data_IF_701583509229
#
_entry.id   IF_701583509229
#
_cell.length_a   1.000
_cell.length_b   1.000
_cell.length_c   1.000
_cell.angle_alpha   90.00
_cell.angle_beta   90.00
_cell.angle_gamma   90.00
#
_symmetry.space_group_name_H-M   'P 1'
#
loop_
_entity.id
_entity.type
_entity.pdbx_description
1 polymer ?
#
# COMPACT_ATOMS: atom_id res chain seq x y z
N UNK A 1 -3.66 18.40 7.12
CA UNK A 1 -3.13 18.45 6.02
C UNK A 1 -3.86 19.71 5.04
N UNK A 2 -2.67 20.86 4.69
CA UNK A 2 -3.25 21.91 3.61
C UNK A 2 -2.12 22.14 2.79
N UNK A 3 -2.77 23.15 1.42
CA UNK A 3 -1.51 23.10 0.93
C UNK A 3 -2.49 24.55 0.19
N UNK A 4 -0.97 25.44 -0.29
CA UNK A 4 -1.03 26.23 -1.23
C UNK A 4 -1.70 25.95 -2.25
N UNK A 5 -2.65 27.06 -2.72
CA UNK A 5 -3.63 26.97 -4.21
C UNK A 5 -2.94 28.23 -5.15
N UNK A 6 -3.36 27.77 -6.28
CA UNK A 6 -2.54 29.22 -7.19
C UNK A 6 -3.19 29.92 -6.88
N UNK A 7 -4.11 30.77 -6.45
CA UNK A 7 -4.36 32.14 -5.92
C UNK A 7 -3.72 32.78 -4.63
N UNK A 8 -2.82 31.86 -3.96
CA UNK A 8 -1.95 32.12 -3.10
C UNK A 8 -2.50 31.87 -1.48
N UNK A 9 -3.81 31.20 -1.76
CA UNK A 9 -4.72 30.99 -0.29
C UNK A 9 -3.80 29.36 -0.04
N UNK A 10 -4.65 28.67 1.13
CA UNK A 10 -4.62 28.08 1.75
C UNK A 10 -5.75 26.65 1.75
N UNK A 11 -5.91 25.68 1.26
CA UNK A 11 -7.19 24.90 1.35
C UNK A 11 -6.61 23.71 1.89
N UNK A 12 -7.63 22.65 2.23
CA UNK A 12 -7.44 21.48 3.36
C UNK A 12 -7.51 20.39 2.09
N UNK A 13 -6.28 19.00 1.85
CA UNK A 13 -6.05 18.23 1.14
C UNK A 13 -7.74 17.50 1.21
N UNK A 14 -8.71 17.39 0.72
CA UNK A 14 -10.28 16.63 0.68
C UNK A 14 -9.68 15.15 -0.12
N UNK A 15 -10.35 14.19 -0.06
CA UNK A 15 -10.08 12.80 -0.30
C UNK A 15 -10.38 13.11 -1.69
N UNK A 16 -11.86 13.51 -1.78
CA UNK A 16 -12.23 13.60 -3.69
C UNK A 16 -11.28 14.47 -4.53
N UNK A 17 -10.74 15.92 -3.93
CA UNK A 17 -9.39 16.69 -4.37
C UNK A 17 -8.06 15.65 -4.99
N UNK A 18 -7.87 15.18 -4.01
CA UNK A 18 -6.86 14.18 -4.27
C UNK A 18 -6.96 13.22 -5.03
N UNK A 19 -8.01 12.44 -4.92
CA UNK A 19 -8.41 11.66 -6.32
C UNK A 19 -8.47 11.84 -7.47
N UNK A 20 -8.98 13.23 -7.93
CA UNK A 20 -9.25 13.84 -8.60
C UNK A 20 -8.15 14.38 -9.81
N UNK A 21 -7.02 15.06 -8.85
CA UNK A 21 -5.73 15.24 -8.98
C UNK A 21 -5.03 14.13 -9.70
N UNK A 22 -4.56 12.36 -8.50
CA UNK A 22 -4.10 11.82 -9.58
C UNK A 22 -4.54 11.16 -10.41
N UNK A 23 -5.77 10.92 -10.66
CA UNK A 23 -6.90 10.26 -11.48
C UNK A 23 -6.67 10.89 -13.20
N UNK A 24 -6.32 12.50 -12.65
CA UNK A 24 -6.10 13.23 -13.95
C UNK A 24 -4.39 12.54 -14.88
N UNK A 25 -3.72 12.97 -14.32
CA UNK A 25 -2.40 12.72 -14.32
C UNK A 25 -2.14 10.97 -14.69
N UNK A 26 -3.18 10.22 -13.91
CA UNK A 26 -2.95 8.71 -14.51
C UNK A 26 -3.60 8.45 -15.72
N UNK A 27 -4.87 9.14 -15.99
CA UNK A 27 -5.76 9.22 -17.45
C UNK A 27 -4.92 9.97 -18.57
N UNK A 28 -4.10 10.83 -18.04
CA UNK A 28 -3.28 11.49 -19.62
C UNK A 28 -1.97 11.07 -19.72
N UNK A 29 -1.58 9.82 -18.91
CA UNK A 29 -0.70 8.72 -19.05
C UNK A 29 -1.05 7.66 -19.52
N UNK A 30 -2.75 7.65 -20.31
CA UNK A 30 -2.97 6.08 -20.33
C UNK A 30 -3.23 5.26 -19.90
N UNK A 31 -3.12 5.25 -18.15
CA UNK A 31 -3.22 4.86 -17.00
C UNK A 31 -4.56 4.79 -16.64
N UNK A 32 -5.77 3.72 -15.77
CA UNK A 32 -6.63 3.29 -15.57
C UNK A 32 -7.04 4.38 -14.08
N UNK A 33 -8.22 4.87 -14.19
CA UNK A 33 -8.45 5.67 -12.94
C UNK A 33 -8.79 4.29 -12.00
N UNK A 34 -8.08 5.18 -10.67
CA UNK A 34 -8.19 4.28 -9.31
C UNK A 34 -9.31 4.95 -8.55
N UNK A 35 -9.72 4.30 -7.63
CA UNK A 35 -10.16 4.28 -6.08
C UNK A 35 -9.56 4.60 -5.16
N UNK A 36 -9.96 5.07 -4.03
CA UNK A 36 -9.44 5.40 -2.83
C UNK A 36 -9.20 3.81 -2.32
N UNK A 37 -9.93 2.99 -2.28
CA UNK A 37 -9.92 1.31 -2.09
C UNK A 37 -8.47 1.31 -2.61
N UNK A 38 -7.78 0.69 -4.10
CA UNK A 38 -7.04 0.39 -4.65
C UNK A 38 -5.64 1.31 -3.99
N UNK A 39 -5.73 2.54 -3.63
CA UNK A 39 -4.81 3.10 -2.55
C UNK A 39 -4.89 2.49 -1.22
N UNK A 40 -5.28 2.04 -0.30
CA UNK A 40 -5.55 1.65 0.85
C UNK A 40 -4.35 -0.37 0.61
N UNK A 41 -5.12 -0.85 -0.59
CA UNK A 41 -4.71 -2.21 -0.91
C UNK A 41 -3.37 -1.57 -1.26
N UNK A 42 -3.02 -0.66 -1.80
CA UNK A 42 -1.64 -0.19 -2.59
C UNK A 42 -0.81 -0.11 -1.64
N UNK A 43 -1.11 0.82 -0.77
CA UNK A 43 0.04 1.17 0.19
C UNK A 43 -0.13 0.32 1.60
N UNK A 44 -0.93 -0.78 1.82
CA UNK A 44 -1.04 -1.87 2.41
C UNK A 44 0.63 -2.77 1.84
N UNK A 45 0.34 -3.07 0.57
CA UNK A 45 1.03 -3.84 -0.16
C UNK A 45 2.62 -3.50 0.21
N UNK A 46 2.69 -2.37 0.17
CA UNK A 46 4.01 -1.46 0.02
C UNK A 46 4.79 -1.53 1.21
N UNK A 47 4.16 -1.48 2.42
CA UNK A 47 4.39 -1.67 3.65
C UNK A 47 5.03 -2.81 4.17
N UNK A 48 4.05 -4.01 3.73
CA UNK A 48 4.00 -5.19 3.50
C UNK A 48 5.81 -5.60 2.60
N UNK A 49 5.93 -5.27 1.58
CA UNK A 49 7.06 -5.20 0.99
C UNK A 49 8.30 -4.51 1.57
N UNK A 50 8.03 -3.20 2.52
CA UNK A 50 9.12 -2.69 3.17
C UNK A 50 9.62 -3.47 4.59
N UNK A 51 8.69 -4.71 4.59
CA UNK A 51 9.17 -5.46 5.62
C UNK A 51 8.10 -4.97 7.17
N UNK A 52 7.69 -3.76 6.94
CA UNK A 52 6.54 -3.30 7.97
C UNK A 52 5.63 -4.88 9.05
N UNK A 53 6.04 -4.96 9.88
CA UNK A 53 5.15 -5.97 10.81
C UNK A 53 3.62 -6.07 10.22
N UNK A 54 2.88 -7.19 9.70
CA UNK A 54 1.69 -7.05 9.52
C UNK A 54 0.57 -6.49 10.91
N UNK A 55 0.94 -6.68 12.00
CA UNK A 55 -0.33 -6.03 13.26
C UNK A 55 -0.08 -4.26 13.05
N UNK A 56 1.11 -3.78 12.60
CA UNK A 56 0.81 -2.36 12.49
C UNK A 56 0.70 -1.71 11.40
N UNK A 57 0.60 -3.11 10.42
CA UNK A 57 -0.02 -2.50 9.10
C UNK A 57 -1.92 -2.54 9.32
N UNK A 58 -2.24 -3.45 9.85
CA UNK A 58 -3.38 -3.55 10.13
C UNK A 58 -3.91 -2.21 11.46
N UNK A 59 -3.20 -2.03 12.43
CA UNK A 59 -3.63 -1.30 12.78
C UNK A 59 -3.69 0.30 12.66
N UNK A 60 -2.96 0.62 11.93
CA UNK A 60 -2.33 2.11 10.80
C UNK A 60 -3.21 1.80 9.43
N UNK A 61 -3.73 0.71 8.92
CA UNK A 61 -5.23 0.80 8.10
C UNK A 61 -6.70 0.09 8.71
N UNK A 62 -7.04 0.50 9.94
CA UNK A 62 -8.02 -0.33 10.93
C UNK A 62 -8.27 -1.61 10.52
N UNK A 63 -8.27 -2.25 9.59
CA UNK A 63 -8.68 -3.90 9.45
C UNK A 63 -8.85 -4.29 10.94
N UNK A 64 -9.76 -4.53 10.91
CA UNK A 64 -10.15 -5.77 11.98
C UNK A 64 -10.35 -7.10 12.05
N UNK A 65 -9.59 -7.41 10.33
CA UNK A 65 -9.54 -9.41 10.29
C UNK A 65 -8.73 -9.47 9.10
N UNK A 66 -7.95 -10.43 8.97
CA UNK A 66 -6.83 -10.97 8.13
C UNK A 66 -7.06 -10.43 6.18
N UNK A 67 -8.80 -9.93 5.97
CA UNK A 67 -8.60 -9.46 4.71
C UNK A 67 -7.90 -8.99 4.20
N UNK A 68 -7.06 -8.31 4.89
CA UNK A 68 -5.93 -7.62 3.94
C UNK A 68 -4.94 -8.41 3.58
N UNK A 69 -4.73 -9.63 4.01
CA UNK A 69 -3.81 -10.39 3.63
C UNK A 69 -4.13 -11.25 2.53
N UNK A 70 -5.60 -11.61 2.39
CA UNK A 70 -5.96 -11.83 1.11
C UNK A 70 -5.18 -11.44 -0.25
N UNK A 71 -4.81 -10.01 -0.29
CA UNK A 71 -4.71 -9.33 -1.25
C UNK A 71 -3.06 -9.78 -1.66
N UNK A 72 -2.49 -10.43 -0.61
CA UNK A 72 -1.13 -11.50 -1.34
C UNK A 72 -1.16 -11.96 -2.78
N UNK A 73 -2.76 -12.73 -2.61
CA UNK A 73 -2.96 -13.51 -3.99
C UNK A 73 -2.01 -12.92 -5.87
N UNK A 74 -1.59 -11.55 -5.45
CA UNK A 74 -1.12 -11.08 -6.64
C UNK A 74 0.80 -11.10 -6.36
N UNK A 75 1.39 -11.05 -5.12
CA UNK A 75 2.48 -11.12 -5.03
C UNK A 75 3.12 -11.81 -5.89
N UNK A 76 2.64 -13.27 -6.52
CA UNK A 76 3.17 -14.30 -7.43
C UNK A 76 3.14 -13.60 -8.76
N UNK A 77 2.89 -12.79 -9.31
CA UNK A 77 2.70 -12.52 -10.49
C UNK A 77 3.44 -10.65 -10.54
N UNK A 78 3.71 -10.19 -9.47
CA UNK A 78 4.25 -9.04 -9.35
C UNK A 78 6.08 -9.18 -8.85
N UNK A 79 6.21 -10.48 -8.63
CA UNK A 79 7.83 -10.92 -8.11
C UNK A 79 8.81 -10.75 -9.38
N UNK A 80 8.21 -11.29 -10.64
CA UNK A 80 9.30 -11.36 -11.67
C UNK A 80 9.47 -10.06 -11.96
N UNK A 81 8.99 -8.61 -12.22
CA UNK A 81 9.18 -7.42 -12.23
C UNK A 81 10.80 -6.96 -11.04
N UNK A 82 10.11 -7.26 -9.45
CA UNK A 82 10.67 -6.90 -8.69
C UNK A 82 12.30 -7.89 -8.40
N UNK A 83 12.18 -9.07 -8.90
CA UNK A 83 13.41 -9.73 -8.87
C UNK A 83 14.26 -9.21 -9.77
N UNK A 84 14.26 -8.55 -10.58
CA UNK A 84 15.92 -7.58 -11.28
C UNK A 84 16.41 -6.77 -10.75
N UNK A 85 15.34 -6.11 -9.99
CA UNK A 85 15.91 -4.42 -8.75
C UNK A 85 16.45 -5.03 -7.26
N UNK A 86 15.79 -6.29 -6.88
CA UNK A 86 15.82 -6.26 -5.38
C UNK A 86 16.59 -7.80 -4.68
N UNK A 87 16.98 -7.94 -5.47
CA UNK A 87 18.45 -9.50 -5.18
C UNK A 87 19.15 -8.83 -3.98
N UNK A 88 18.40 -8.81 -2.45
CA UNK A 88 19.13 -8.54 -1.42
C UNK A 88 18.30 -9.42 -0.86
N UNK A 89 18.90 -11.04 -0.32
CA UNK A 89 18.23 -12.11 0.12
C UNK A 89 17.60 -11.56 1.83
N UNK A 90 17.96 -10.75 2.19
CA UNK A 90 17.98 -10.76 3.27
C UNK A 90 16.42 -10.32 3.76
N UNK A 91 16.10 -9.53 2.74
CA UNK A 91 14.68 -8.63 3.14
C UNK A 91 14.04 -9.91 2.56
N UNK A 92 13.27 -10.56 1.76
CA UNK A 92 12.49 -11.44 1.49
C UNK A 92 12.52 -12.44 2.91
N UNK A 93 13.48 -13.29 3.09
CA UNK A 93 13.81 -13.48 4.33
C UNK A 93 12.94 -12.84 5.48
N UNK A 94 13.08 -11.85 5.62
CA UNK A 94 12.58 -11.14 6.93
C UNK A 94 10.47 -11.11 6.78
N UNK A 95 10.59 -10.61 5.38
CA UNK A 95 8.97 -10.60 5.31
C UNK A 95 8.05 -12.07 5.69
N UNK A 96 8.84 -13.34 5.34
CA UNK A 96 8.68 -14.45 5.56
C UNK A 96 8.65 -14.37 7.40
N UNK A 97 9.82 -14.68 7.38
CA UNK A 97 9.61 -14.67 9.19
C UNK A 97 8.34 -13.79 10.04
N UNK A 98 8.19 -12.41 9.57
CA UNK A 98 7.56 -11.56 10.15
C UNK A 98 5.83 -11.60 9.77
N UNK A 99 5.77 -12.59 8.78
CA UNK A 99 4.38 -12.92 8.61
C UNK A 99 4.21 -14.39 9.42
N UNK A 100 4.99 -15.37 9.37
CA UNK A 100 5.16 -16.58 10.26
C UNK A 100 5.13 -16.01 11.79
N UNK A 101 5.80 -15.32 12.72
CA UNK A 101 5.73 -14.55 13.66
C UNK A 101 4.10 -14.34 14.28
N UNK A 102 3.86 -13.42 13.10
CA UNK A 102 2.21 -12.62 13.19
C UNK A 102 1.24 -14.12 13.43
N UNK A 103 1.47 -14.72 12.21
CA UNK A 103 0.00 -15.65 12.52
C UNK A 103 0.13 -16.76 13.65
N UNK A 104 1.19 -16.97 14.99
CA UNK A 104 1.66 -17.52 16.01
C UNK A 104 0.73 -16.15 16.79
N UNK A 105 0.49 -14.68 16.99
CA UNK A 105 0.62 -14.24 17.95
C UNK A 105 -1.07 -14.07 18.53
N UNK A 106 -1.75 -14.62 16.88
CA UNK A 106 -3.20 -13.42 16.54
C UNK A 106 -3.85 -15.07 16.53
N UNK A 107 -3.56 -16.31 16.30
CA UNK A 107 -4.35 -17.71 16.46
C UNK A 107 -5.36 -18.16 17.22
N UNK A 108 -6.12 -17.15 17.36
CA UNK A 108 -7.65 -17.66 18.30
C UNK A 108 -9.02 -17.26 17.90
#
# INVERSE_FOLDING_TARGET
>A
FAFETDDGNWAPMTRPWFLNHCNAIWTSAGLCSMTGHSFRIGGATELLLHGTPPDVIAVQGRWKSHAFLDYRRRIEQILPVFITNSFDRSRVDLVRTSVAKFHVKYSH
#
